data_IF_569665922657
#
_entry.id   IF_569665922657
#
_cell.length_a   1.000
_cell.length_b   1.000
_cell.length_c   1.000
_cell.angle_alpha   90.00
_cell.angle_beta   90.00
_cell.angle_gamma   90.00
#
_symmetry.space_group_name_H-M   'P 1'
#
loop_
_entity.id
_entity.type
_entity.pdbx_description
1 polymer ?
#
# COMPACT_ATOMS: atom_id res chain seq x y z
N UNK A 1 -17.19 -20.79 -5.23
CA UNK A 1 -17.84 -21.04 -6.96
C UNK A 1 -16.99 -20.28 -7.35
N UNK A 2 -16.24 -20.47 -8.42
CA UNK A 2 -15.46 -19.46 -9.47
C UNK A 2 -16.27 -18.34 -9.99
N UNK A 3 -16.37 -17.19 -10.19
CA UNK A 3 -17.73 -16.98 -10.71
C UNK A 3 -17.22 -16.15 -12.16
N UNK A 4 -16.79 -16.42 -12.74
CA UNK A 4 -15.85 -15.90 -13.83
C UNK A 4 -16.73 -14.64 -14.66
N UNK A 5 -17.84 -15.14 -14.80
CA UNK A 5 -19.22 -14.08 -15.46
C UNK A 5 -19.42 -12.99 -14.71
N UNK A 6 -19.39 -12.97 -13.72
CA UNK A 6 -19.97 -12.21 -12.40
C UNK A 6 -18.80 -11.20 -12.75
N UNK A 7 -17.35 -11.60 -12.69
CA UNK A 7 -16.27 -10.90 -12.22
C UNK A 7 -16.01 -10.20 -13.84
N UNK A 8 -16.40 -11.06 -15.01
CA UNK A 8 -16.51 -9.72 -16.18
C UNK A 8 -17.02 -8.62 -16.58
N UNK A 9 -18.09 -9.29 -15.79
CA UNK A 9 -19.54 -8.00 -15.97
C UNK A 9 -19.06 -7.27 -14.86
N UNK A 10 -18.89 -7.22 -13.62
CA UNK A 10 -17.81 -6.38 -12.69
C UNK A 10 -16.86 -5.42 -13.65
N UNK A 11 -15.76 -6.23 -14.09
CA UNK A 11 -14.62 -5.44 -14.56
C UNK A 11 -15.22 -4.26 -15.70
N UNK A 12 -16.02 -5.17 -16.27
CA UNK A 12 -16.85 -4.11 -17.74
C UNK A 12 -17.41 -3.06 -17.06
N UNK A 13 -18.44 -3.03 -16.21
CA UNK A 13 -18.89 -2.14 -16.14
C UNK A 13 -18.30 -1.03 -14.78
N UNK A 14 -17.17 -1.23 -14.26
CA UNK A 14 -16.24 0.24 -13.36
C UNK A 14 -15.47 0.70 -14.75
N UNK A 15 -15.21 0.07 -16.39
CA UNK A 15 -14.87 0.78 -17.24
C UNK A 15 -15.96 1.70 -17.97
N UNK A 16 -17.03 1.53 -17.47
CA UNK A 16 -18.59 2.14 -17.80
C UNK A 16 -19.17 1.80 -19.63
N UNK A 17 -18.00 0.03 -19.74
CA UNK A 17 -18.50 -0.22 -20.94
C UNK A 17 -19.64 -0.87 -20.95
N UNK A 18 -20.46 -1.09 -22.18
CA UNK A 18 -21.27 -1.76 -23.06
C UNK A 18 -21.02 -3.62 -23.25
N UNK A 19 -21.71 -4.28 -23.19
CA UNK A 19 -21.62 -5.50 -23.98
C UNK A 19 -21.04 -5.55 -25.10
N UNK A 20 -21.85 -4.62 -25.96
CA UNK A 20 -21.55 -4.43 -27.22
C UNK A 20 -20.07 -3.63 -27.26
N UNK A 21 -19.73 -3.06 -26.55
CA UNK A 21 -18.32 -2.12 -26.35
C UNK A 21 -17.23 -3.01 -25.88
N UNK A 22 -17.19 -4.01 -25.36
CA UNK A 22 -16.39 -5.01 -24.50
C UNK A 22 -16.00 -6.02 -25.96
N UNK A 23 -17.68 -6.93 -26.42
CA UNK A 23 -17.14 -7.46 -27.65
C UNK A 23 -16.39 -6.93 -28.66
N UNK A 24 -16.74 -5.52 -29.13
CA UNK A 24 -16.17 -4.86 -29.76
C UNK A 24 -14.51 -5.01 -29.78
N UNK A 25 -14.12 -4.42 -28.24
CA UNK A 25 -12.71 -4.67 -28.26
C UNK A 25 -11.88 -5.78 -28.22
N UNK A 26 -12.41 -7.08 -27.54
CA UNK A 26 -11.86 -8.47 -28.17
C UNK A 26 -12.32 -9.21 -29.17
N UNK A 27 -13.08 -8.34 -30.50
CA UNK A 27 -13.38 -8.87 -31.80
C UNK A 27 -14.19 -10.23 -31.85
N UNK A 28 -15.39 -10.46 -30.38
CA UNK A 28 -16.27 -11.55 -30.12
C UNK A 28 -17.42 -10.68 -30.84
N UNK A 29 -18.56 -11.85 -30.51
CA UNK A 29 -19.73 -11.22 -30.79
C UNK A 29 -20.33 -11.16 -29.41
N UNK A 30 -21.44 -9.59 -29.28
CA UNK A 30 -22.16 -9.56 -28.28
C UNK A 30 -22.64 -10.47 -27.24
N UNK A 31 -23.37 -11.21 -28.04
CA UNK A 31 -23.97 -12.12 -27.46
C UNK A 31 -23.08 -13.23 -26.66
N UNK A 32 -22.04 -13.19 -27.30
CA UNK A 32 -20.97 -14.38 -26.85
C UNK A 32 -20.52 -13.57 -25.00
N UNK A 33 -20.08 -12.48 -25.01
CA UNK A 33 -20.26 -11.51 -23.93
C UNK A 33 -21.31 -11.83 -22.66
N UNK A 34 -22.63 -11.71 -22.96
CA UNK A 34 -23.88 -11.64 -22.89
C UNK A 34 -23.84 -13.13 -21.98
N UNK A 35 -23.45 -14.38 -22.63
CA UNK A 35 -23.32 -16.12 -22.33
C UNK A 35 -21.97 -15.81 -21.14
N UNK A 36 -21.04 -15.03 -20.90
CA UNK A 36 -19.86 -15.10 -20.24
C UNK A 36 -20.81 -14.69 -19.26
N UNK A 37 -21.27 -13.65 -18.79
CA UNK A 37 -21.49 -12.83 -18.19
C UNK A 37 -22.39 -13.57 -17.08
N UNK A 38 -23.44 -14.52 -17.84
CA UNK A 38 -24.86 -15.20 -17.25
C UNK A 38 -24.02 -16.81 -17.17
N UNK A 39 -23.14 -16.73 -16.86
CA UNK A 39 -22.14 -18.35 -17.04
C UNK A 39 -22.63 -19.33 -17.70
N UNK A 40 -23.37 -18.85 -18.66
CA UNK A 40 -23.54 -19.87 -20.15
C UNK A 40 -22.68 -20.53 -20.59
N UNK A 41 -21.45 -19.71 -20.85
CA UNK A 41 -20.14 -20.26 -21.44
C UNK A 41 -19.29 -20.10 -20.99
N UNK A 42 -17.86 -20.15 -21.63
CA UNK A 42 -16.75 -19.29 -20.54
C UNK A 42 -16.04 -19.06 -22.42
N UNK A 43 -15.62 -18.03 -22.19
CA UNK A 43 -14.23 -17.45 -22.78
C UNK A 43 -13.25 -18.57 -22.88
N UNK A 44 -12.69 -18.56 -24.25
CA UNK A 44 -11.59 -18.99 -24.70
C UNK A 44 -9.92 -19.16 -23.55
N UNK A 45 -9.36 -19.53 -23.99
CA UNK A 45 -8.19 -19.38 -23.08
C UNK A 45 -7.35 -17.59 -23.83
N UNK A 46 -7.12 -17.67 -25.11
CA UNK A 46 -6.86 -16.33 -25.47
C UNK A 46 -7.86 -14.93 -25.54
N UNK A 47 -9.13 -15.45 -25.08
CA UNK A 47 -10.00 -14.19 -24.84
C UNK A 47 -9.71 -14.01 -23.22
N UNK A 48 -9.13 -15.39 -22.70
CA UNK A 48 -9.16 -14.91 -21.20
C UNK A 48 -8.17 -14.40 -21.02
N UNK A 49 -7.05 -14.13 -21.34
CA UNK A 49 -5.81 -13.92 -21.56
C UNK A 49 -6.20 -12.13 -22.22
N UNK A 50 -6.89 -11.92 -23.30
CA UNK A 50 -6.87 -10.55 -23.61
C UNK A 50 -7.56 -9.43 -22.96
N UNK A 51 -9.02 -10.42 -22.26
CA UNK A 51 -9.63 -9.96 -20.93
C UNK A 51 -8.71 -9.29 -19.76
N UNK A 52 -8.18 -10.32 -19.48
CA UNK A 52 -7.11 -10.22 -18.31
C UNK A 52 -6.14 -8.59 -18.46
N UNK A 53 -5.24 -8.77 -19.89
CA UNK A 53 -4.62 -7.34 -20.35
C UNK A 53 -5.50 -6.68 -20.20
N UNK A 54 -6.60 -6.56 -21.35
CA UNK A 54 -7.61 -4.91 -20.97
C UNK A 54 -7.89 -4.58 -19.59
N UNK A 55 -8.24 -5.50 -18.88
CA UNK A 55 -8.76 -4.78 -17.65
C UNK A 55 -7.44 -4.85 -16.38
N UNK A 56 -6.33 -5.15 -16.57
CA UNK A 56 -5.27 -4.86 -16.16
C UNK A 56 -5.11 -5.57 -14.90
N UNK A 57 -6.00 -7.13 -14.82
CA UNK A 57 -5.74 -7.99 -13.42
C UNK A 57 -4.97 -9.50 -14.07
N UNK A 58 -5.26 -10.11 -13.11
CA UNK A 58 -4.43 -11.73 -13.19
C UNK A 58 -5.35 -12.27 -13.87
N UNK A 59 -5.13 -13.55 -14.53
CA UNK A 59 -6.07 -14.30 -15.36
C UNK A 59 -6.47 -15.27 -13.49
N UNK A 60 -6.28 -15.50 -12.66
CA UNK A 60 -6.27 -16.04 -11.06
C UNK A 60 -7.02 -14.91 -10.28
N UNK A 61 -6.56 -13.93 -10.45
CA UNK A 61 -7.92 -13.09 -10.20
C UNK A 61 -9.26 -12.94 -10.62
N UNK A 62 -9.16 -12.85 -11.88
CA UNK A 62 -10.18 -12.98 -12.97
C UNK A 62 -11.18 -14.71 -13.19
N UNK A 63 -10.57 -14.81 -12.01
CA UNK A 63 -11.23 -16.48 -12.12
C UNK A 63 -11.83 -16.75 -10.60
N UNK A 64 -11.90 -15.39 -10.13
CA UNK A 64 -12.20 -15.62 -8.51
C UNK A 64 -10.63 -16.30 -7.40
N UNK A 65 -9.51 -17.06 -8.00
CA UNK A 65 -8.48 -17.48 -7.30
C UNK A 65 -7.85 -16.91 -6.60
N UNK A 66 -8.25 -16.63 -5.42
CA UNK A 66 -7.25 -15.24 -4.81
C UNK A 66 -6.42 -17.05 -3.90
N UNK A 67 -5.43 -16.49 -4.34
CA UNK A 67 -3.79 -16.92 -3.75
C UNK A 67 -4.36 -16.61 -2.38
N UNK A 68 -4.04 -17.57 -1.03
CA UNK A 68 -3.60 -16.47 0.05
C UNK A 68 -2.43 -15.73 0.22
N UNK A 69 -2.76 -14.54 0.19
CA UNK A 69 -1.32 -13.92 0.53
C UNK A 69 -0.44 -14.61 1.78
N UNK A 70 1.19 -13.86 1.47
CA UNK A 70 1.94 -14.84 2.06
C UNK A 70 1.39 -14.85 3.65
N UNK A 71 0.88 -13.35 4.09
CA UNK A 71 0.16 -13.27 5.00
C UNK A 71 -1.30 -14.19 5.88
N UNK A 72 -1.78 -14.36 4.77
CA UNK A 72 -3.23 -14.96 4.93
C UNK A 72 -2.71 -16.83 5.06
N UNK A 73 -1.56 -17.02 4.30
CA UNK A 73 -0.61 -18.26 4.82
C UNK A 73 -0.20 -18.19 6.15
N UNK A 74 0.29 -17.11 6.78
CA UNK A 74 1.42 -17.34 8.00
C UNK A 74 0.26 -16.84 9.23
N UNK A 75 -0.62 -16.18 8.99
CA UNK A 75 -1.61 -16.31 10.48
C UNK A 75 -3.15 -16.98 10.23
N UNK A 76 -3.02 -17.86 9.53
CA UNK A 76 -4.04 -19.11 9.49
C UNK A 76 -3.57 -20.44 10.43
N UNK A 77 -2.63 -19.83 11.00
CA UNK A 77 -2.14 -21.32 12.14
C UNK A 77 -1.91 -21.04 13.80
N UNK A 78 -2.94 -19.24 13.56
CA UNK A 78 -2.89 -18.74 14.75
C UNK A 78 -4.32 -18.70 15.19
N UNK A 79 -5.00 -19.07 16.39
CA UNK A 79 -6.27 -18.60 16.65
C UNK A 79 -6.40 -17.22 17.24
N UNK A 80 -5.53 -16.01 16.71
CA UNK A 80 -5.38 -14.52 17.25
C UNK A 80 -6.64 -13.57 16.41
N UNK A 81 -6.97 -14.03 15.06
CA UNK A 81 -7.60 -12.95 14.62
C UNK A 81 -8.93 -12.55 14.20
N UNK A 82 -9.88 -13.40 15.63
CA UNK A 82 -11.19 -13.11 15.28
C UNK A 82 -12.06 -11.52 15.45
N UNK A 83 -11.10 -10.89 16.22
CA UNK A 83 -11.49 -9.50 17.20
C UNK A 83 -11.15 -8.27 16.37
N UNK A 84 -10.68 -8.30 15.08
CA UNK A 84 -10.25 -6.67 14.17
C UNK A 84 -11.42 -6.65 13.22
N UNK A 85 -12.49 -7.64 12.66
CA UNK A 85 -13.29 -6.72 11.91
C UNK A 85 -14.55 -6.34 12.33
N UNK A 86 -14.54 -6.22 13.58
CA UNK A 86 -15.79 -5.63 14.23
C UNK A 86 -15.80 -4.17 14.96
N UNK A 87 -14.76 -3.47 14.65
CA UNK A 87 -14.49 -2.13 15.55
C UNK A 87 -13.86 -1.12 14.29
N UNK A 88 -14.85 -1.14 13.26
CA UNK A 88 -14.31 0.57 12.79
C UNK A 88 -14.63 1.59 13.77
N UNK A 89 -14.13 1.14 14.53
CA UNK A 89 -13.44 2.22 15.20
C UNK A 89 -11.98 2.58 14.91
N UNK A 90 -11.16 3.13 14.45
CA UNK A 90 -10.05 4.06 14.94
C UNK A 90 -9.95 4.19 16.27
N UNK A 91 -9.53 3.47 17.28
CA UNK A 91 -9.01 4.36 18.62
C UNK A 91 -7.81 4.91 17.95
N UNK A 92 -8.38 6.63 17.61
CA UNK A 92 -7.70 7.80 18.12
C UNK A 92 -7.72 7.76 19.74
N UNK A 93 -6.57 7.96 20.59
CA UNK A 93 -6.80 7.51 22.03
C UNK A 93 -6.87 8.82 22.27
N UNK A 94 -8.31 9.04 22.76
CA UNK A 94 -8.43 10.43 23.25
C UNK A 94 -7.44 11.11 24.74
N UNK A 95 -7.39 12.26 24.06
CA UNK A 95 -5.67 12.73 24.48
C UNK A 95 -6.34 12.91 26.16
N UNK A 96 -5.73 11.79 26.92
CA UNK A 96 -5.88 11.94 28.28
C UNK A 96 -4.98 13.11 28.63
N UNK A 97 -5.57 14.22 29.40
CA UNK A 97 -4.56 15.57 30.01
C UNK A 97 -3.32 15.25 30.87
N UNK A 98 -2.56 14.92 30.49
CA UNK A 98 -0.64 15.22 30.65
C UNK A 98 -0.05 13.68 29.72
N UNK A 99 -0.63 13.16 29.05
CA UNK A 99 0.05 12.13 28.21
C UNK A 99 1.04 12.63 27.22
N UNK A 100 2.09 12.14 27.07
CA UNK A 100 3.22 12.70 25.88
C UNK A 100 2.60 12.36 24.63
N UNK A 101 2.14 13.61 23.88
CA UNK A 101 1.89 13.34 22.25
C UNK A 101 2.34 12.61 21.49
N UNK A 102 1.57 11.62 20.22
CA UNK A 102 1.76 10.97 19.63
C UNK A 102 2.96 11.69 18.38
N UNK A 103 4.20 11.59 18.16
CA UNK A 103 4.89 12.16 17.27
C UNK A 103 4.89 11.17 15.95
N UNK A 104 3.96 11.99 14.83
CA UNK A 104 4.27 11.18 13.68
C UNK A 104 5.18 11.37 12.18
N UNK A 105 6.36 10.17 12.19
CA UNK A 105 7.31 10.13 11.40
C UNK A 105 6.83 9.55 9.75
N UNK A 106 7.41 9.97 8.82
CA UNK A 106 6.82 10.03 7.48
C UNK A 106 7.73 9.40 6.71
N UNK A 107 7.53 8.29 6.01
CA UNK A 107 8.43 8.39 5.12
C UNK A 107 8.33 8.19 4.00
N UNK A 108 8.91 8.99 2.81
CA UNK A 108 8.73 9.22 1.35
C UNK A 108 9.93 8.63 0.63
N UNK A 109 9.47 8.03 -0.44
CA UNK A 109 9.91 7.22 -1.48
C UNK A 109 9.56 7.51 -3.39
N UNK A 110 10.59 7.61 -3.87
CA UNK A 110 9.83 7.28 -5.39
C UNK A 110 10.11 6.02 -5.74
N UNK A 111 8.55 5.55 -6.30
CA UNK A 111 8.57 4.37 -6.83
C UNK A 111 8.86 4.34 -8.49
N UNK A 112 9.39 3.02 -8.88
CA UNK A 112 9.23 2.41 -9.77
C UNK A 112 8.27 1.57 -9.40
N UNK A 113 7.48 1.11 -10.36
CA UNK A 113 6.03 0.36 -10.45
C UNK A 113 6.50 -1.18 -10.52
N UNK A 114 6.17 -1.62 -9.43
CA UNK A 114 6.27 -3.02 -8.65
C UNK A 114 4.90 -2.24 -7.41
N UNK A 115 3.66 -2.55 -7.65
CA UNK A 115 2.86 -1.83 -6.44
C UNK A 115 2.38 -3.98 -5.99
N UNK A 116 2.94 -3.77 -5.23
CA UNK A 116 2.14 -4.31 -4.02
C UNK A 116 1.41 -3.07 -3.03
N UNK A 117 -0.09 -3.24 -2.72
CA UNK A 117 -0.73 -2.22 -1.82
C UNK A 117 0.19 -1.51 -0.90
N UNK A 118 1.49 -1.84 -0.75
CA UNK A 118 2.22 -1.50 0.78
C UNK A 118 3.79 -1.38 0.28
N UNK A 119 3.50 -0.58 -0.28
CA UNK A 119 5.63 0.37 -0.75
C UNK A 119 6.25 -0.59 -1.34
N UNK A 120 7.58 -0.45 -1.17
CA UNK A 120 8.54 -1.50 -1.08
C UNK A 120 8.83 -2.09 -0.15
N UNK A 121 8.81 -3.80 0.05
CA UNK A 121 8.91 -4.66 0.91
C UNK A 121 9.77 -4.24 1.84
N UNK A 122 10.99 -3.72 1.56
CA UNK A 122 12.14 -3.02 2.37
C UNK A 122 11.50 -1.97 3.29
N UNK A 123 10.85 -0.92 2.64
CA UNK A 123 10.26 0.44 2.84
C UNK A 123 9.81 -0.23 4.31
N UNK A 124 8.57 -0.81 3.90
CA UNK A 124 7.42 -1.56 5.11
C UNK A 124 8.73 -1.86 6.29
N UNK A 125 9.82 -3.16 5.71
CA UNK A 125 10.13 -3.68 6.92
C UNK A 125 10.98 -2.80 7.53
N UNK A 126 11.60 -1.89 7.00
CA UNK A 126 12.01 -0.43 7.84
C UNK A 126 11.05 -0.08 8.81
N UNK A 127 9.83 0.77 8.41
CA UNK A 127 8.95 0.97 9.30
C UNK A 127 8.95 0.83 10.14
N UNK A 128 7.84 -0.66 10.07
CA UNK A 128 7.45 -1.62 11.18
C UNK A 128 8.92 -2.00 12.31
N UNK A 129 9.81 -2.60 11.66
CA UNK A 129 11.40 -2.48 12.28
C UNK A 129 11.61 -0.98 13.64
N UNK A 130 11.32 -0.04 12.73
CA UNK A 130 11.83 0.97 13.51
C UNK A 130 10.77 1.89 14.51
N UNK A 131 9.57 1.80 14.36
CA UNK A 131 8.30 1.89 15.03
C UNK A 131 8.28 0.58 16.29
N UNK A 132 8.67 -0.40 15.71
CA UNK A 132 8.26 -1.16 16.86
C UNK A 132 9.41 -1.10 17.77
N UNK A 133 10.83 -0.79 17.21
CA UNK A 133 12.02 -0.04 18.28
C UNK A 133 11.54 1.12 19.30
N UNK A 134 11.08 2.08 18.78
CA UNK A 134 10.91 3.39 19.18
C UNK A 134 9.85 3.21 20.40
N UNK A 135 8.43 2.12 20.35
CA UNK A 135 7.53 2.13 20.94
C UNK A 135 8.17 1.06 21.98
N UNK A 136 8.94 0.00 22.22
CA UNK A 136 10.12 -1.01 22.81
C UNK A 136 10.54 0.17 24.05
N UNK A 137 11.36 1.26 23.14
CA UNK A 137 12.03 2.32 23.77
C UNK A 137 10.85 3.57 24.54
N UNK A 138 10.05 2.92 24.54
CA UNK A 138 8.95 4.05 25.51
C UNK A 138 8.53 5.27 24.55
N UNK A 139 8.84 5.29 23.17
CA UNK A 139 8.22 6.52 22.29
C UNK A 139 7.21 6.40 22.03
N UNK A 140 6.02 6.99 21.81
CA UNK A 140 5.04 7.09 20.94
C UNK A 140 4.87 7.62 19.88
N UNK A 141 4.81 7.02 19.10
CA UNK A 141 5.31 7.53 17.40
C UNK A 141 4.50 6.49 16.59
N UNK A 142 4.22 7.07 15.44
CA UNK A 142 3.46 5.97 14.40
C UNK A 142 4.30 6.20 12.75
N UNK A 143 4.48 5.26 12.70
CA UNK A 143 5.26 5.42 11.20
C UNK A 143 4.60 5.42 9.77
N UNK A 144 4.42 6.50 9.08
CA UNK A 144 3.23 6.14 7.75
C UNK A 144 4.46 6.29 6.32
N UNK A 145 4.25 5.62 5.72
CA UNK A 145 4.79 5.43 3.82
C UNK A 145 4.00 5.96 3.48
N UNK A 146 4.79 7.23 2.36
CA UNK A 146 4.14 7.71 1.26
C UNK A 146 4.91 7.86 -0.01
N UNK A 147 4.31 8.00 -1.28
CA UNK A 147 5.01 8.11 -2.60
C UNK A 147 5.52 9.95 -2.79
N UNK A 148 6.69 10.40 -3.29
CA UNK A 148 6.99 11.25 -3.47
C UNK A 148 5.87 12.15 -3.86
N UNK A 149 4.97 11.46 -4.84
CA UNK A 149 3.48 13.04 -5.13
C UNK A 149 2.79 12.88 -4.03
N UNK A 150 2.64 12.13 -3.23
CA UNK A 150 1.94 12.53 -1.89
C UNK A 150 2.60 13.80 -0.98
N UNK A 151 3.82 14.10 -1.21
CA UNK A 151 4.89 15.43 -0.55
C UNK A 151 3.45 16.08 -0.12
N UNK A 152 3.42 17.04 -0.53
CA UNK A 152 2.09 17.98 -0.83
C UNK A 152 1.06 17.81 0.40
N UNK A 153 0.65 16.52 0.39
CA UNK A 153 -0.85 15.84 1.14
C UNK A 153 -0.40 15.87 2.23
N UNK A 154 0.79 15.13 2.86
CA UNK A 154 1.12 14.58 4.00
C UNK A 154 2.45 14.70 4.69
N UNK A 155 3.00 15.65 3.68
CA UNK A 155 4.44 16.53 4.50
C UNK A 155 4.37 17.23 5.74
N UNK A 156 3.13 18.37 5.69
CA UNK A 156 2.78 19.34 6.61
C UNK A 156 1.86 18.22 8.11
N UNK A 157 2.03 17.03 7.69
CA UNK A 157 1.43 16.42 9.31
C UNK A 157 2.95 15.78 10.17
N UNK A 158 3.65 15.32 9.53
CA UNK A 158 4.44 15.08 10.02
C UNK A 158 5.12 15.74 10.78
N UNK A 159 6.07 15.48 11.94
CA UNK A 159 6.56 16.31 12.84
C UNK A 159 7.85 15.56 12.35
N UNK A 160 8.19 14.70 11.76
CA UNK A 160 9.55 13.88 11.13
C UNK A 160 9.76 13.13 10.06
N UNK A 161 9.98 13.76 8.94
CA UNK A 161 10.04 13.15 7.52
C UNK A 161 11.59 12.94 7.21
N UNK A 162 11.32 11.35 6.38
CA UNK A 162 12.42 10.61 6.54
C UNK A 162 12.38 10.20 5.05
N UNK A 163 13.20 10.74 4.07
CA UNK A 163 13.76 10.07 2.83
C UNK A 163 14.19 8.98 2.46
N UNK A 164 14.03 7.94 1.43
CA UNK A 164 14.90 6.94 1.19
C UNK A 164 15.64 6.80 0.33
N UNK A 165 16.69 6.55 0.42
CA UNK A 165 17.88 6.79 -0.68
C UNK A 165 17.59 7.21 -1.73
N UNK A 166 16.63 6.76 -2.66
CA UNK A 166 16.08 6.62 -3.89
C UNK A 166 15.12 8.29 -4.16
N UNK A 167 15.19 8.74 -3.30
CA UNK A 167 14.73 10.14 -3.24
C UNK A 167 15.18 11.10 -2.50
N UNK A 168 16.69 10.67 -1.60
CA UNK A 168 17.18 11.34 -1.55
C UNK A 168 17.81 12.70 -1.56
N UNK A 169 18.08 12.78 -3.19
CA UNK A 169 17.96 13.72 -3.47
C UNK A 169 17.53 15.34 -3.48
N UNK A 170 16.15 15.04 -2.91
CA UNK A 170 15.30 16.13 -2.95
C UNK A 170 15.56 17.02 -0.90
N UNK A 171 16.21 16.17 -0.62
CA UNK A 171 16.15 16.73 1.01
C UNK A 171 16.23 18.34 1.24
N UNK A 172 17.20 18.99 0.49
CA UNK A 172 17.14 20.38 0.47
C UNK A 172 15.93 21.35 -0.05
N UNK A 173 14.99 20.69 -0.74
CA UNK A 173 13.85 21.10 -1.16
C UNK A 173 12.79 20.83 -0.21
N UNK A 174 12.69 19.59 0.20
CA UNK A 174 12.26 19.44 1.41
C UNK A 174 12.30 20.11 2.57
N UNK A 175 13.64 20.73 3.02
CA UNK A 175 13.77 21.38 4.09
C UNK A 175 13.22 23.29 4.11
N UNK A 176 13.48 23.29 2.90
CA UNK A 176 12.88 24.70 2.44
C UNK A 176 11.04 24.75 2.40
N UNK A 177 10.79 23.80 2.04
CA UNK A 177 9.06 23.37 1.56
C UNK A 177 8.40 23.26 3.38
N UNK A 178 9.62 22.44 4.12
CA UNK A 178 8.63 22.09 5.48
C UNK A 178 9.75 22.70 6.55
N UNK A 179 10.22 23.83 6.32
CA UNK A 179 11.35 24.63 7.36
C UNK A 179 11.13 24.40 8.95
N UNK A 180 9.92 24.00 9.51
CA UNK A 180 10.01 23.18 10.93
C UNK A 180 9.90 22.19 11.19
N UNK A 181 10.12 21.19 10.10
CA UNK A 181 9.90 19.76 9.92
C UNK A 181 11.01 19.24 9.59
N UNK A 182 12.06 18.51 10.59
CA UNK A 182 13.50 18.02 10.57
C UNK A 182 13.33 16.78 9.47
N UNK A 183 13.93 16.64 8.21
CA UNK A 183 14.05 15.58 7.03
C UNK A 183 15.54 15.46 7.36
N UNK A 184 15.53 13.74 7.11
CA UNK A 184 16.64 13.37 6.92
C UNK A 184 16.56 12.37 5.76
N UNK A 185 17.62 12.09 5.39
CA UNK A 185 17.56 11.87 4.30
C UNK A 185 18.72 9.96 4.59
N UNK A 186 18.39 8.90 4.53
CA UNK A 186 18.57 7.74 5.17
C UNK A 186 19.56 7.44 4.26
N UNK A 187 21.07 6.70 4.61
CA UNK A 187 21.74 6.48 3.44
C UNK A 187 21.71 4.91 3.13
N UNK A 188 22.20 4.57 1.78
CA UNK A 188 21.65 3.32 1.11
C UNK A 188 22.17 2.57 2.08
N UNK A 189 23.17 2.47 2.97
CA UNK A 189 24.12 1.60 3.07
C UNK A 189 23.07 1.17 4.78
N UNK A 190 22.27 2.29 5.50
CA UNK A 190 21.44 2.47 6.43
C UNK A 190 19.99 1.47 6.11
N UNK A 191 19.49 1.54 5.34
CA UNK A 191 18.40 1.39 4.96
C UNK A 191 18.69 0.30 3.75
N UNK A 192 19.97 -0.44 3.44
CA UNK A 192 20.20 -1.66 2.70
C UNK A 192 20.08 -2.80 3.53
N UNK A 193 20.68 -2.65 5.05
CA UNK A 193 20.84 -2.97 6.00
C UNK A 193 19.49 -3.21 7.10
N UNK A 194 18.83 -2.23 6.74
CA UNK A 194 17.59 -2.17 8.04
C UNK A 194 18.18 -2.14 9.15
N UNK A 195 19.10 -0.96 9.32
CA UNK A 195 19.94 -0.41 10.34
C UNK A 195 19.15 0.73 11.26
N UNK A 196 18.36 -0.04 11.85
CA UNK A 196 17.02 0.62 12.85
C UNK A 196 17.60 1.64 13.79
N UNK A 197 18.82 1.01 14.55
CA UNK A 197 18.98 1.51 15.89
C UNK A 197 20.22 2.50 15.81
N UNK A 198 20.64 2.98 14.40
CA UNK A 198 20.81 4.32 13.89
C UNK A 198 20.17 5.04 13.36
N UNK A 199 19.14 5.04 12.67
CA UNK A 199 18.15 5.57 12.81
C UNK A 199 17.40 6.34 13.74
N UNK A 200 17.04 5.61 14.52
CA UNK A 200 16.24 5.86 16.19
C UNK A 200 17.67 7.21 16.61
N UNK A 201 18.73 6.81 16.62
CA UNK A 201 19.49 7.75 17.28
C UNK A 201 19.42 8.80 16.52
N UNK A 202 19.46 9.07 14.82
CA UNK A 202 19.01 10.55 14.32
C UNK A 202 17.96 10.93 14.32
N UNK A 203 17.08 10.07 14.51
CA UNK A 203 15.41 10.59 14.72
C UNK A 203 15.08 11.18 15.98
N UNK A 204 15.71 10.73 17.14
CA UNK A 204 15.60 10.86 18.47
C UNK A 204 16.24 12.44 18.78
N UNK A 205 17.40 12.52 18.29
CA UNK A 205 18.36 13.81 17.83
C UNK A 205 17.65 14.83 17.47
N UNK A 206 16.78 14.41 16.25
CA UNK A 206 15.82 15.55 15.58
C UNK A 206 15.05 15.78 16.23
N UNK A 207 14.30 14.92 17.40
CA UNK A 207 12.96 15.11 18.08
C UNK A 207 13.51 15.93 19.27
N UNK A 208 14.90 16.07 19.49
CA UNK A 208 15.52 16.95 20.69
C UNK A 208 16.09 18.09 20.45
N UNK A 209 15.68 18.78 18.90
CA UNK A 209 15.86 20.17 18.85
C UNK A 209 14.56 20.83 18.63
#
# INVERSE_FOLDING_TARGET
MLDLGKNIKELRQSKKMTQKSLAKMLNVTPQAVSKWERNESNPDIQTLISLSNYFNVSVDEMLGRKRPTFFETLFSKKKGYQQMEKTGDLIKPKDSVGEKKWKKVVIFDIVFSFIADQGLLQTQALSRKLEMLMQKRGQKVFIETYNSNQVNQYGGEADLILLTPTFGYAKNEMEQNFPTTPVIAISKKDYGMLNVEKLYQEIENAFDR
#
